data_IF_505532027751
#
_entry.id   IF_505532027751
#
_cell.length_a   1.000
_cell.length_b   1.000
_cell.length_c   1.000
_cell.angle_alpha   90.00
_cell.angle_beta   90.00
_cell.angle_gamma   90.00
#
_symmetry.space_group_name_H-M   'P 1'
#
loop_
_entity.id
_entity.type
_entity.pdbx_description
1 polymer ?
#
# COMPACT_ATOMS: atom_id res chain seq x y z
N UNK A 1 -4.51 13.08 -18.08
CA UNK A 1 -2.96 13.16 -17.87
C UNK A 1 -2.99 13.67 -16.66
N UNK A 2 -2.80 12.81 -15.73
CA UNK A 2 -2.35 12.98 -14.61
C UNK A 2 -1.04 13.21 -13.72
N UNK A 3 -0.22 14.20 -13.49
CA UNK A 3 1.05 14.05 -12.55
C UNK A 3 0.91 13.46 -11.67
N UNK A 4 1.45 12.17 -11.66
CA UNK A 4 1.94 11.14 -10.68
C UNK A 4 3.09 11.65 -9.97
N UNK A 5 4.24 12.51 -10.30
CA UNK A 5 4.91 13.00 -9.87
C UNK A 5 5.10 13.54 -8.69
N UNK A 6 4.24 13.93 -7.75
CA UNK A 6 4.03 14.76 -6.90
C UNK A 6 3.63 14.23 -5.19
N UNK A 7 3.56 12.83 -5.59
CA UNK A 7 2.45 11.82 -4.15
C UNK A 7 3.38 11.17 -3.40
N UNK A 8 4.82 10.70 -3.53
CA UNK A 8 5.28 9.42 -2.82
C UNK A 8 6.58 9.91 -1.98
N UNK A 9 5.67 11.53 -1.45
CA UNK A 9 7.34 12.52 -0.54
C UNK A 9 7.63 11.59 0.58
N UNK A 10 6.29 10.84 1.26
CA UNK A 10 6.35 10.76 2.49
C UNK A 10 5.91 9.72 2.96
N UNK A 11 6.81 8.26 2.90
CA UNK A 11 7.37 7.24 3.44
C UNK A 11 8.23 7.50 3.88
N UNK A 12 7.83 8.03 5.73
CA UNK A 12 9.06 8.30 6.91
C UNK A 12 8.88 6.80 7.88
N UNK A 13 10.13 6.46 7.09
CA UNK A 13 10.73 5.30 8.19
C UNK A 13 10.72 5.45 9.95
N UNK A 14 9.74 5.63 10.62
CA UNK A 14 10.28 6.00 12.23
C UNK A 14 10.83 4.91 12.62
N UNK A 15 12.23 5.19 12.98
CA UNK A 15 13.16 4.45 14.08
C UNK A 15 12.57 5.17 15.81
N UNK A 16 11.69 3.57 16.21
CA UNK A 16 11.17 3.87 17.62
C UNK A 16 12.53 3.71 18.38
N UNK A 17 13.03 4.46 19.06
CA UNK A 17 13.95 5.10 20.03
C UNK A 17 13.58 5.01 21.78
N UNK A 18 12.84 3.56 22.15
CA UNK A 18 12.95 3.58 23.34
C UNK A 18 12.24 2.43 24.33
N UNK A 19 13.31 1.70 25.51
CA UNK A 19 13.15 1.18 26.41
C UNK A 19 13.38 -0.30 25.97
N UNK A 20 14.00 -1.19 26.50
CA UNK A 20 14.25 -2.71 26.87
C UNK A 20 13.21 -3.47 26.25
N UNK A 21 12.05 -3.74 25.42
CA UNK A 21 11.63 -4.73 24.82
C UNK A 21 12.86 -5.37 23.59
N UNK A 22 12.54 -6.49 23.51
CA UNK A 22 12.98 -6.78 21.91
C UNK A 22 12.21 -6.60 20.99
N UNK A 23 12.89 -5.44 20.00
CA UNK A 23 12.20 -4.75 19.17
C UNK A 23 12.08 -5.93 18.04
N UNK A 24 10.99 -6.73 18.14
CA UNK A 24 11.04 -7.06 17.18
C UNK A 24 10.92 -6.01 15.95
N UNK A 25 11.52 -5.69 14.78
CA UNK A 25 11.37 -5.19 13.86
C UNK A 25 10.48 -5.44 12.42
N UNK A 26 9.63 -4.59 12.89
CA UNK A 26 7.89 -4.68 11.34
C UNK A 26 8.66 -4.12 10.68
N UNK A 27 8.67 -5.08 9.78
CA UNK A 27 9.29 -4.83 7.74
C UNK A 27 7.74 -4.47 7.41
N UNK A 28 7.88 -3.09 6.79
CA UNK A 28 6.78 -2.27 6.75
C UNK A 28 6.49 -2.67 5.00
N UNK A 29 5.17 -3.32 4.74
CA UNK A 29 4.90 -2.92 3.11
C UNK A 29 4.09 -1.87 2.70
N UNK A 30 4.51 -0.75 1.90
CA UNK A 30 4.23 0.04 1.60
C UNK A 30 3.48 -0.47 0.05
N UNK A 31 1.83 -0.15 0.35
CA UNK A 31 0.40 -0.14 -0.62
C UNK A 31 -0.29 1.07 -1.26
N UNK A 32 -0.09 1.14 -2.36
CA UNK A 32 -0.98 1.82 -3.40
C UNK A 32 -2.12 1.35 -3.63
N UNK A 33 -3.50 1.84 -3.09
CA UNK A 33 -4.92 0.86 -3.41
C UNK A 33 -5.63 1.86 -3.83
N UNK A 34 -6.46 1.47 -5.08
CA UNK A 34 -6.93 1.76 -5.91
C UNK A 34 -8.39 1.03 -6.17
N UNK A 35 -9.79 1.52 -5.67
CA UNK A 35 -10.79 1.45 -5.21
C UNK A 35 -11.75 2.05 -6.64
N UNK A 36 -11.99 1.38 -7.94
CA UNK A 36 -12.82 1.73 -8.80
C UNK A 36 -14.52 1.38 -8.94
N UNK A 37 -15.42 2.22 -9.80
CA UNK A 37 -16.55 1.23 -9.97
C UNK A 37 -17.49 2.53 -10.40
N UNK A 38 -18.44 2.82 -10.30
CA UNK A 38 -19.65 3.44 -10.45
C UNK A 38 -20.21 3.85 -9.37
N UNK A 39 -20.45 5.53 -9.43
CA UNK A 39 -20.69 6.43 -8.48
C UNK A 39 -21.43 5.87 -7.58
N UNK A 40 -22.31 5.11 -7.57
CA UNK A 40 -23.27 4.75 -7.05
C UNK A 40 -22.72 3.34 -6.24
N UNK A 41 -21.87 2.65 -6.76
CA UNK A 41 -20.83 1.90 -5.85
C UNK A 41 -20.02 2.73 -5.47
N UNK A 42 -19.46 3.61 -5.60
CA UNK A 42 -18.61 4.13 -4.58
C UNK A 42 -19.20 4.60 -3.58
N UNK A 43 -20.75 5.55 -3.75
CA UNK A 43 -21.13 5.97 -2.44
C UNK A 43 -21.51 5.14 -1.53
N UNK A 44 -21.83 3.69 -1.84
CA UNK A 44 -21.97 2.72 -0.77
C UNK A 44 -20.59 2.30 0.09
N UNK A 45 -20.04 2.13 -0.22
CA UNK A 45 -18.31 2.38 -0.15
C UNK A 45 -18.32 3.22 0.94
N UNK A 46 -18.08 4.34 0.44
CA UNK A 46 -17.94 5.68 1.09
C UNK A 46 -18.70 5.46 1.84
N UNK A 47 -19.96 5.52 2.43
CA UNK A 47 -20.73 5.38 3.71
C UNK A 47 -19.66 4.63 4.67
N UNK A 48 -19.14 3.48 4.58
CA UNK A 48 -18.60 2.12 5.35
C UNK A 48 -17.21 3.08 6.26
N UNK A 49 -16.78 4.45 5.33
CA UNK A 49 -15.57 4.89 5.97
C UNK A 49 -16.01 5.73 7.22
N UNK A 50 -17.40 6.26 7.75
CA UNK A 50 -17.99 6.55 8.82
C UNK A 50 -18.04 5.71 9.90
N UNK A 51 -17.37 4.37 9.56
CA UNK A 51 -18.10 3.24 11.03
C UNK A 51 -16.61 3.85 11.43
N UNK A 52 -16.42 3.19 12.69
CA UNK A 52 -15.58 3.85 13.27
C UNK A 52 -14.34 2.55 13.46
N UNK A 53 -12.72 2.90 13.52
CA UNK A 53 -12.16 1.49 13.41
C UNK A 53 -12.29 0.54 14.39
N UNK A 54 -11.45 -0.09 14.56
CA UNK A 54 -10.92 -0.98 15.78
C UNK A 54 -11.11 -0.38 17.12
N UNK A 55 -9.83 0.69 17.55
CA UNK A 55 -10.00 1.82 18.52
C UNK A 55 -11.37 2.45 18.38
N UNK A 56 -12.24 2.17 18.06
CA UNK A 56 -13.57 3.34 18.01
C UNK A 56 -13.17 4.56 17.48
N UNK A 57 -12.63 4.90 16.42
CA UNK A 57 -11.87 6.21 16.04
C UNK A 57 -12.42 5.99 14.76
N UNK A 58 -13.17 7.34 13.76
CA UNK A 58 -13.17 7.98 13.12
C UNK A 58 -11.94 8.36 12.01
N UNK A 59 -11.60 7.54 11.39
CA UNK A 59 -10.30 7.77 10.47
C UNK A 59 -10.45 7.40 9.23
N UNK A 60 -9.54 8.34 8.33
CA UNK A 60 -10.00 8.39 6.85
C UNK A 60 -10.21 6.93 5.72
N UNK A 61 -9.32 6.32 6.43
CA UNK A 61 -9.81 4.76 6.22
C UNK A 61 -9.23 3.66 7.19
N UNK A 62 -9.90 2.56 7.23
CA UNK A 62 -9.22 1.34 8.07
C UNK A 62 -9.71 -0.27 6.89
N UNK A 63 -8.97 -0.99 7.16
CA UNK A 63 -9.38 -2.08 6.86
C UNK A 63 -10.90 -2.79 7.23
N UNK A 64 -11.10 -2.39 9.18
CA UNK A 64 -11.88 -2.46 9.65
C UNK A 64 -13.35 -2.24 9.18
N UNK A 65 -13.48 -0.99 8.98
CA UNK A 65 -14.53 -0.31 8.29
C UNK A 65 -15.24 -1.37 6.90
N UNK A 66 -14.46 -2.05 6.64
CA UNK A 66 -15.37 -2.41 5.37
C UNK A 66 -15.16 -4.11 5.39
N UNK A 67 -14.56 -4.26 6.37
CA UNK A 67 -14.11 -5.95 6.70
C UNK A 67 -13.95 -6.08 8.30
N UNK A 68 -15.17 -5.81 8.99
CA UNK A 68 -14.72 -5.79 10.33
C UNK A 68 -14.24 -6.86 11.02
N UNK A 69 -13.26 -7.07 11.99
CA UNK A 69 -13.32 -7.80 12.84
C UNK A 69 -13.71 -8.23 14.42
N UNK A 70 -14.05 -8.99 15.05
CA UNK A 70 -15.56 -9.10 16.02
C UNK A 70 -14.96 -8.71 17.16
N UNK A 71 -14.98 -7.99 17.82
CA UNK A 71 -15.10 -7.32 18.84
C UNK A 71 -14.48 -8.20 20.10
N UNK A 72 -13.51 -8.21 20.56
CA UNK A 72 -12.33 -8.91 21.50
C UNK A 72 -11.49 -9.86 20.62
N UNK A 73 -11.65 -9.61 19.42
CA UNK A 73 -10.56 -10.70 18.41
C UNK A 73 -9.94 -9.69 17.70
N UNK A 74 -9.47 -8.51 18.60
CA UNK A 74 -8.32 -7.63 17.51
C UNK A 74 -6.80 -7.80 17.47
N UNK A 75 -6.18 -9.04 17.64
CA UNK A 75 -5.19 -10.02 18.06
C UNK A 75 -4.13 -9.85 16.70
N UNK A 76 -3.23 -9.37 16.59
CA UNK A 76 -2.33 -8.92 15.43
C UNK A 76 -2.82 -10.73 14.59
N UNK A 77 -2.79 -12.42 15.41
CA UNK A 77 -3.38 -13.11 14.35
C UNK A 77 -4.15 -12.99 13.77
N UNK A 78 -5.56 -12.44 14.53
CA UNK A 78 -6.70 -12.47 13.73
C UNK A 78 -6.52 -11.48 12.76
N UNK A 79 -5.69 -10.16 12.82
CA UNK A 79 -5.94 -9.14 11.81
C UNK A 79 -4.96 -10.17 10.53
N UNK A 80 -4.23 -10.58 10.34
CA UNK A 80 -3.40 -11.65 9.37
C UNK A 80 -4.45 -12.78 9.11
N UNK A 81 -5.06 -13.43 10.00
CA UNK A 81 -5.92 -13.53 9.06
C UNK A 81 -7.22 -13.89 8.56
N UNK A 82 -7.32 -12.61 8.98
CA UNK A 82 -9.04 -12.16 8.46
C UNK A 82 -8.30 -10.93 6.83
N UNK A 83 -7.59 -10.30 6.94
CA UNK A 83 -6.96 -8.83 6.38
C UNK A 83 -5.68 -9.52 5.73
N UNK A 84 -4.79 -10.53 5.97
CA UNK A 84 -3.50 -10.85 5.33
C UNK A 84 -2.33 -10.35 6.25
N UNK A 85 -2.80 -9.43 6.59
CA UNK A 85 -1.74 -8.72 7.18
C UNK A 85 -1.78 -8.44 9.04
N UNK A 86 -0.99 -8.44 9.63
CA UNK A 86 -1.26 -8.16 11.36
C UNK A 86 -1.13 -6.63 11.88
N UNK A 87 -1.15 -5.77 10.75
CA UNK A 87 -1.77 -4.40 10.92
C UNK A 87 -2.94 -3.81 10.09
N UNK A 88 -3.73 -3.18 10.83
CA UNK A 88 -4.63 -2.19 9.98
C UNK A 88 -3.58 -1.19 9.29
N UNK A 89 -4.77 -0.66 7.87
CA UNK A 89 -3.97 0.19 7.14
C UNK A 89 -3.52 1.13 8.08
N UNK A 90 -1.96 1.56 8.25
CA UNK A 90 -1.13 2.29 8.92
C UNK A 90 -0.50 3.85 7.90
N UNK A 91 -0.03 4.84 8.50
CA UNK A 91 0.48 6.00 7.95
C UNK A 91 -0.45 6.45 6.11
N UNK A 92 -1.99 6.43 6.93
CA UNK A 92 -3.14 6.47 5.76
C UNK A 92 -2.79 7.81 4.80
N UNK A 93 -2.87 7.98 3.27
CA UNK A 93 -2.55 8.90 2.81
C UNK A 93 -3.77 8.92 1.44
N UNK A 94 -4.64 9.85 1.59
CA UNK A 94 -5.92 9.94 0.55
C UNK A 94 -5.17 10.36 -0.75
N UNK A 95 -4.92 9.94 -1.47
CA UNK A 95 -4.44 10.69 -2.68
C UNK A 95 -5.34 11.42 -3.40
N UNK A 96 -6.41 10.77 -3.88
CA UNK A 96 -7.89 11.12 -4.63
C UNK A 96 -8.88 9.87 -4.13
N UNK A 97 -10.24 11.42 -3.89
CA UNK A 97 -11.60 10.61 -3.83
C UNK A 97 -12.74 11.61 -4.63
N UNK A 98 -13.33 10.48 -5.85
CA UNK A 98 -14.03 11.45 -6.49
C UNK A 98 -14.82 9.74 -6.73
N UNK A 99 -16.27 10.41 -7.45
CA UNK A 99 -17.43 9.57 -7.72
C UNK A 99 -17.18 8.15 -8.33
N UNK A 100 -15.91 8.53 -9.47
CA UNK A 100 -14.90 6.94 -10.17
C UNK A 100 -14.29 6.47 -9.42
N UNK A 101 -13.39 7.16 -8.77
CA UNK A 101 -12.11 6.36 -8.21
C UNK A 101 -11.96 6.83 -6.84
N UNK A 102 -11.24 6.14 -5.75
CA UNK A 102 -10.87 6.08 -4.33
C UNK A 102 -9.21 5.48 -4.43
N UNK A 103 -8.56 6.62 -4.27
CA UNK A 103 -7.02 6.18 -4.24
C UNK A 103 -6.38 6.51 -3.23
N UNK A 104 -5.61 5.77 -2.57
CA UNK A 104 -4.75 5.74 -1.24
C UNK A 104 -3.35 5.38 -1.19
N UNK A 105 -2.18 5.98 -0.14
CA UNK A 105 -1.12 4.99 0.01
C UNK A 105 -1.44 4.75 1.73
N UNK A 106 -0.86 3.40 2.16
CA UNK A 106 -1.02 3.10 3.26
C UNK A 106 0.19 2.37 3.73
N UNK A 107 0.74 1.76 4.81
CA UNK A 107 1.55 0.51 5.29
C UNK A 107 0.91 -0.11 5.82
N UNK A 108 1.61 -1.68 5.96
CA UNK A 108 1.09 -2.68 6.62
C UNK A 108 2.00 -3.56 6.86
N UNK A 109 1.99 -4.28 7.96
CA UNK A 109 2.99 -5.19 8.23
C UNK A 109 3.23 -5.90 7.80
N UNK A 110 4.41 -6.56 6.92
CA UNK A 110 5.08 -7.80 6.51
C UNK A 110 4.70 -7.98 5.05
N UNK A 111 2.95 -8.12 4.94
CA UNK A 111 2.56 -8.45 3.92
C UNK A 111 1.11 -7.49 3.11
N UNK A 112 0.92 -7.22 2.16
CA UNK A 112 -0.11 -6.75 1.48
C UNK A 112 -1.44 -7.29 2.23
N UNK A 113 -2.60 -6.21 1.77
CA UNK A 113 -3.57 -7.01 2.44
C UNK A 113 -4.71 -8.15 1.92
N UNK A 114 -3.92 -9.40 1.28
CA UNK A 114 -4.76 -9.99 0.51
C UNK A 114 -5.85 -10.26 0.71
N UNK A 115 -6.53 -10.78 1.97
CA UNK A 115 -7.33 -11.50 2.29
C UNK A 115 -8.68 -10.27 2.90
N UNK A 116 -7.94 -9.23 3.60
CA UNK A 116 -9.32 -7.93 3.08
C UNK A 116 -9.59 -7.53 1.53
N UNK A 117 -8.96 -7.64 0.75
CA UNK A 117 -9.16 -7.67 -0.85
C UNK A 117 -9.86 -8.56 -1.48
N UNK A 118 -9.99 -9.89 -0.49
CA UNK A 118 -11.31 -11.10 -1.22
C UNK A 118 -12.34 -10.74 -0.37
N UNK A 119 -12.65 -10.17 0.57
CA UNK A 119 -13.32 -9.61 1.32
C UNK A 119 -14.38 -8.87 1.37
N UNK A 120 -13.17 -7.60 0.93
CA UNK A 120 -13.80 -6.56 0.40
C UNK A 120 -14.99 -6.57 -0.93
N UNK A 121 -14.11 -7.80 -2.15
CA UNK A 121 -14.67 -7.42 -3.58
C UNK A 121 -15.97 -8.96 -3.35
N UNK A 122 -16.37 -9.06 -2.02
CA UNK A 122 -17.37 -10.33 -1.79
C UNK A 122 -18.54 -9.11 -1.39
N UNK A 123 -17.79 -7.88 -0.75
CA UNK A 123 -18.96 -7.23 0.05
C UNK A 123 -19.53 -6.42 -1.05
N UNK A 124 -18.31 -5.55 -1.56
CA UNK A 124 -19.07 -4.57 -3.11
C UNK A 124 -18.43 -5.43 -4.23
N UNK A 125 -19.31 -6.55 -5.17
CA UNK A 125 -18.65 -7.17 -6.10
C UNK A 125 -18.56 -6.40 -7.05
N UNK A 126 -19.10 -5.35 -7.69
CA UNK A 126 -19.35 -4.40 -8.84
C UNK A 126 -18.02 -3.11 -8.98
N UNK A 127 -17.16 -3.40 -7.30
CA UNK A 127 -16.38 -2.80 -7.33
C UNK A 127 -14.64 -3.38 -7.86
N UNK A 128 -13.82 -2.65 -8.42
CA UNK A 128 -12.74 -3.47 -8.58
C UNK A 128 -11.66 -2.87 -7.94
N UNK A 129 -10.73 -3.63 -7.06
CA UNK A 129 -9.75 -3.04 -6.29
C UNK A 129 -8.53 -3.29 -6.85
N UNK A 130 -7.50 -2.49 -6.82
CA UNK A 130 -5.96 -2.75 -7.46
C UNK A 130 -4.76 -2.29 -6.28
N UNK A 131 -4.28 -3.09 -5.90
CA UNK A 131 -3.04 -2.82 -5.35
C UNK A 131 -1.90 -2.88 -5.49
N UNK A 132 -0.79 -2.29 -5.42
CA UNK A 132 0.83 -2.23 -6.18
C UNK A 132 1.13 -1.91 -4.67
N UNK A 133 2.10 -2.82 -4.88
CA UNK A 133 3.08 -3.26 -2.74
C UNK A 133 4.13 -3.49 -3.33
N UNK A 134 4.86 -2.70 -2.10
CA UNK A 134 6.18 -3.18 -2.10
C UNK A 134 6.93 -3.39 -0.60
N UNK A 135 8.12 -4.61 -0.28
CA UNK A 135 8.44 -5.03 1.61
C UNK A 135 9.12 -4.79 0.89
N UNK A 136 10.51 -3.91 1.74
CA UNK A 136 11.41 -3.59 2.05
C UNK A 136 12.73 -4.44 2.65
N UNK A 137 12.35 -5.46 3.33
CA UNK A 137 12.81 -6.00 4.70
C UNK A 137 12.87 -7.69 3.70
N UNK A 138 11.83 -8.18 3.67
CA UNK A 138 12.05 -9.53 3.06
C UNK A 138 12.34 -9.41 1.39
N UNK A 139 12.41 -8.12 0.45
CA UNK A 139 12.43 -7.72 -0.54
C UNK A 139 11.26 -8.27 -2.36
N UNK A 140 10.23 -8.38 -1.89
CA UNK A 140 9.60 -8.55 -2.79
C UNK A 140 8.27 -7.38 -3.01
N UNK A 141 8.03 -7.28 -4.46
CA UNK A 141 6.70 -6.24 -4.99
C UNK A 141 5.81 -6.76 -5.69
N UNK A 142 5.21 -6.14 -5.92
CA UNK A 142 3.78 -7.21 -6.68
C UNK A 142 2.31 -6.08 -7.23
N UNK A 143 0.97 -7.15 -7.48
CA UNK A 143 0.46 -6.44 -7.98
C UNK A 143 -0.63 -7.44 -7.37
N UNK A 144 -2.18 -7.05 -7.00
CA UNK A 144 -2.90 -7.37 -6.53
C UNK A 144 -4.35 -6.88 -7.47
N UNK A 145 -5.24 -7.92 -8.12
CA UNK A 145 -5.97 -6.97 -9.11
C UNK A 145 -7.13 -8.30 -8.67
N UNK A 146 -8.36 -7.38 -8.21
CA UNK A 146 -9.51 -7.84 -7.88
C UNK A 146 -10.63 -7.27 -8.39
N UNK A 147 -11.33 -8.38 -9.08
CA UNK A 147 -12.78 -7.77 -9.85
C UNK A 147 -13.89 -9.06 -9.32
N UNK A 148 -14.81 -8.73 -9.71
CA UNK A 148 -16.03 -9.55 -10.11
C UNK A 148 -15.47 -11.12 -8.78
N UNK A 149 -15.63 -11.17 -7.82
CA UNK A 149 -14.53 -12.33 -7.07
C UNK A 149 -13.72 -12.95 -7.74
N UNK A 150 -12.97 -12.52 -8.78
CA UNK A 150 -11.44 -13.21 -8.72
C UNK A 150 -10.61 -12.29 -8.05
N UNK A 151 -9.64 -12.86 -8.46
CA UNK A 151 -8.10 -11.83 -7.82
C UNK A 151 -7.18 -12.59 -8.26
N UNK A 152 -6.41 -11.66 -8.76
CA UNK A 152 -5.08 -12.39 -9.51
C UNK A 152 -3.65 -11.54 -8.64
N UNK A 153 -2.36 -12.32 -8.21
CA UNK A 153 -1.61 -11.77 -7.62
C UNK A 153 -0.12 -12.40 -8.66
N UNK A 154 -0.04 -11.21 -8.55
CA UNK A 154 1.25 -11.40 -9.35
C UNK A 154 2.38 -10.37 -8.66
N UNK A 155 3.63 -11.27 -8.54
CA UNK A 155 4.84 -11.55 -6.96
C UNK A 155 6.12 -11.14 -7.57
N UNK A 156 7.19 -11.02 -7.26
CA UNK A 156 8.02 -10.59 -7.48
C UNK A 156 9.06 -10.27 -6.93
N UNK A 157 10.41 -11.45 -6.60
CA UNK A 157 11.04 -10.97 -5.49
C UNK A 157 11.93 -9.79 -5.92
N UNK A 158 13.08 -9.02 -5.33
CA UNK A 158 13.81 -8.04 -6.06
C UNK A 158 15.32 -7.95 -5.14
N UNK A 159 15.89 -7.71 -5.82
CA UNK A 159 17.51 -7.52 -5.16
C UNK A 159 18.02 -5.66 -5.09
N UNK A 160 18.28 -5.28 -4.09
CA UNK A 160 18.62 -4.05 -4.01
C UNK A 160 19.76 -3.46 -5.12
N UNK A 161 20.45 -4.86 -4.80
CA UNK A 161 21.45 -4.72 -6.61
C UNK A 161 20.71 -4.66 -7.35
N UNK A 162 19.61 -4.75 -7.92
CA UNK A 162 18.96 -4.87 -8.89
C UNK A 162 18.29 -3.51 -9.47
N UNK A 163 18.24 -2.51 -8.37
CA UNK A 163 17.48 -1.01 -8.72
C UNK A 163 18.75 -0.34 -9.09
N UNK A 164 18.45 0.74 -10.44
CA UNK A 164 19.01 1.68 -11.17
C UNK A 164 18.63 2.27 -10.46
N UNK A 165 19.10 3.35 -9.16
CA UNK A 165 19.10 4.40 -8.44
C UNK A 165 19.93 5.61 -9.73
N UNK A 166 18.77 6.70 -10.14
CA UNK A 166 19.12 7.81 -11.12
C UNK A 166 19.63 8.57 -10.26
N UNK A 167 20.70 9.12 -10.13
CA UNK A 167 20.99 10.55 -9.08
C UNK A 167 20.93 11.43 -9.96
N UNK A 168 20.79 12.87 -10.11
CA UNK A 168 20.93 13.95 -10.61
C UNK A 168 23.22 14.77 -10.17
N UNK A 169 23.47 14.77 -10.62
CA UNK A 169 25.00 15.00 -10.74
C UNK A 169 24.94 16.49 -10.93
N UNK A 170 25.17 17.49 -10.16
CA UNK A 170 24.59 18.91 -10.00
C UNK A 170 26.73 19.65 -10.62
N UNK A 171 27.57 18.44 -10.46
CA UNK A 171 28.61 19.13 -11.46
C UNK A 171 28.60 19.37 -13.00
N UNK A 172 28.26 18.17 -13.65
CA UNK A 172 27.95 17.31 -15.15
C UNK A 172 26.47 17.74 -15.44
N UNK A 173 25.73 18.17 -14.88
CA UNK A 173 24.35 18.53 -15.23
C UNK A 173 23.44 17.90 -15.93
N UNK A 174 24.10 16.12 -15.71
CA UNK A 174 23.46 14.75 -15.93
C UNK A 174 22.75 14.03 -14.97
N UNK A 175 22.06 12.78 -15.59
CA UNK A 175 21.86 11.75 -14.46
C UNK A 175 22.92 10.59 -15.07
N UNK A 176 23.24 10.39 -13.91
CA UNK A 176 24.52 8.62 -13.79
C UNK A 176 23.85 7.91 -12.68
N UNK A 177 23.90 6.94 -12.80
CA UNK A 177 23.68 5.77 -12.17
C UNK A 177 24.25 5.75 -10.46
N UNK A 178 23.53 5.94 -9.20
CA UNK A 178 24.02 6.07 -7.76
C UNK A 178 24.78 5.17 -7.57
N UNK A 179 26.15 5.45 -7.10
CA UNK A 179 26.65 4.65 -6.45
C UNK A 179 26.57 3.92 -5.04
N UNK A 180 26.87 2.77 -5.02
CA UNK A 180 26.38 1.90 -3.43
C UNK A 180 25.89 2.94 -1.99
N UNK A 181 26.82 3.89 -2.35
CA UNK A 181 26.57 4.55 -0.71
C UNK A 181 25.90 5.57 -0.79
N UNK A 182 25.70 5.83 -2.11
CA UNK A 182 24.32 7.30 -2.33
C UNK A 182 23.57 6.46 -2.39
N UNK A 183 23.10 5.58 -2.06
CA UNK A 183 21.53 5.26 -1.74
C UNK A 183 20.95 5.62 -0.51
N UNK A 184 20.20 6.49 -0.45
CA UNK A 184 19.55 6.93 0.78
C UNK A 184 18.60 5.66 1.45
N UNK A 185 18.86 5.24 2.56
CA UNK A 185 18.13 4.43 3.29
C UNK A 185 16.38 4.66 3.30
N UNK A 186 16.31 5.86 2.96
CA UNK A 186 14.65 6.16 2.79
C UNK A 186 14.08 6.38 1.66
N UNK A 187 14.69 5.99 0.33
CA UNK A 187 13.94 6.69 -0.89
C UNK A 187 13.83 5.00 -1.94
N UNK A 188 14.56 3.95 -1.47
CA UNK A 188 14.36 2.50 -1.96
C UNK A 188 13.17 1.84 -2.47
N UNK A 189 11.96 1.88 -1.53
CA UNK A 189 10.55 1.19 -1.55
C UNK A 189 9.82 1.89 -2.38
N UNK A 190 9.71 3.06 -2.56
CA UNK A 190 8.76 4.40 -3.01
C UNK A 190 9.49 4.50 -4.65
N UNK A 191 10.60 4.47 -4.61
CA UNK A 191 11.26 4.80 -6.41
C UNK A 191 10.75 3.41 -7.31
N UNK A 192 10.86 2.62 -6.58
CA UNK A 192 10.61 1.21 -6.88
C UNK A 192 8.40 0.95 -7.30
N UNK A 193 8.19 1.13 -5.84
CA UNK A 193 6.68 1.42 -6.36
C UNK A 193 6.55 1.89 -7.82
N UNK A 194 6.76 3.19 -7.54
CA UNK A 194 6.73 3.99 -8.50
C UNK A 194 7.08 3.80 -10.23
N UNK A 195 8.00 3.09 -10.03
CA UNK A 195 8.43 2.77 -11.51
C UNK A 195 7.93 1.05 -11.61
N UNK A 196 7.47 0.48 -10.77
CA UNK A 196 6.75 -0.28 -11.24
C UNK A 196 5.19 -0.02 -11.42
N UNK A 197 4.72 1.04 -10.97
CA UNK A 197 3.49 1.12 -11.12
C UNK A 197 3.53 2.15 -12.65
N UNK A 198 4.45 2.59 -13.12
CA UNK A 198 4.59 2.84 -14.48
C UNK A 198 4.99 2.06 -15.95
N UNK A 199 5.61 0.95 -15.21
CA UNK A 199 5.92 -0.30 -16.18
C UNK A 199 4.56 -0.86 -16.90
N UNK A 200 3.60 -1.34 -15.46
CA UNK A 200 2.54 -1.83 -15.42
C UNK A 200 1.78 -0.75 -16.34
N UNK A 201 1.57 0.46 -16.12
CA UNK A 201 0.26 1.27 -16.70
C UNK A 201 0.86 1.54 -17.92
N UNK A 202 2.00 0.84 -18.83
CA UNK A 202 2.59 1.13 -19.96
C UNK A 202 1.60 0.06 -20.80
N UNK A 203 1.84 -1.27 -20.09
CA UNK A 203 1.38 -2.43 -20.68
C UNK A 203 0.12 -2.87 -20.63
N UNK A 204 -0.96 -2.14 -20.41
CA UNK A 204 -2.21 -2.36 -20.09
C UNK A 204 -3.08 -0.94 -20.86
N UNK A 205 -2.75 -0.05 -21.66
CA UNK A 205 -3.64 0.60 -22.45
C UNK A 205 -4.26 -0.09 -23.95
#
# INVERSE_FOLDING_TARGET
MFDTKYQLRHIRWKKNTSSNKTLTMINWCANSIQITGSEIELEEFYETLYTPNVKGEIVPFSFHQTVPIQQGFESEVSKAIVWGTPSDAESVNIISRTPYVFLLSCDTAWNPPLNWTRSFVRRFPSLQVRIAYVEGGIQFYGIILARYNRITLTEYPFSYGDLQHIVYDPETGRERLAEEDEYPDEIRPAGMLEQFMNHYQVAHI
#
